data_IF_758819504712
#
_entry.id   IF_758819504712
#
_cell.length_a   1.000
_cell.length_b   1.000
_cell.length_c   1.000
_cell.angle_alpha   90.00
_cell.angle_beta   90.00
_cell.angle_gamma   90.00
#
_symmetry.space_group_name_H-M   'P 1'
#
loop_
_entity.id
_entity.type
_entity.pdbx_description
1 polymer ?
#
# COMPACT_ATOMS: atom_id res chain seq x y z
N UNK A 1 -15.61 3.47 7.67
CA UNK A 1 -14.75 3.15 6.42
C UNK A 1 -14.36 1.48 7.12
N UNK A 2 -12.93 1.21 6.39
CA UNK A 2 -12.28 -0.07 6.29
C UNK A 2 -11.45 0.69 7.48
N UNK A 3 -11.04 1.54 7.84
CA UNK A 3 -10.45 2.14 8.51
C UNK A 3 -10.97 1.92 9.99
N UNK A 4 -12.31 1.85 10.50
CA UNK A 4 -12.81 1.81 11.04
C UNK A 4 -12.93 0.15 12.01
N UNK A 5 -12.87 -0.64 11.26
CA UNK A 5 -12.35 -1.87 11.28
C UNK A 5 -11.52 -2.90 11.15
N UNK A 6 -10.16 -1.96 10.90
CA UNK A 6 -9.03 -2.22 10.79
C UNK A 6 -7.99 -1.76 11.93
N UNK A 7 -8.66 -0.47 12.45
CA UNK A 7 -7.94 -0.01 13.32
C UNK A 7 -8.43 0.01 14.95
N UNK A 8 -7.70 -0.08 16.04
CA UNK A 8 -8.50 -0.17 17.08
C UNK A 8 -8.59 1.47 17.73
N UNK A 9 -8.84 1.55 19.10
CA UNK A 9 -9.09 2.83 19.77
C UNK A 9 -7.76 3.30 19.95
N UNK A 10 -6.75 2.40 19.92
CA UNK A 10 -5.60 3.19 20.05
C UNK A 10 -4.96 3.68 19.06
N UNK A 11 -5.14 3.28 17.78
CA UNK A 11 -4.60 3.80 16.10
C UNK A 11 -4.32 2.70 15.88
N UNK A 12 -3.91 1.68 16.58
CA UNK A 12 -3.07 -0.07 16.47
C UNK A 12 -4.31 -0.63 14.88
N UNK A 13 -2.96 -1.15 14.49
CA UNK A 13 -3.73 -1.17 13.02
C UNK A 13 -3.92 -3.42 13.06
N UNK A 14 -5.32 -3.65 12.91
CA UNK A 14 -5.40 -5.19 12.72
C UNK A 14 -6.05 -5.30 11.32
N UNK A 15 -5.04 -6.20 10.30
CA UNK A 15 -5.92 -6.59 9.46
C UNK A 15 -7.03 -7.57 9.63
N UNK A 16 -8.14 -7.45 8.88
CA UNK A 16 -9.41 -8.07 9.03
C UNK A 16 -9.80 -9.73 7.54
N UNK A 17 -8.87 -8.91 6.75
CA UNK A 17 -9.06 -9.40 5.33
C UNK A 17 -8.00 -9.80 4.85
N UNK A 18 -7.49 -10.99 3.89
CA UNK A 18 -6.02 -11.78 3.57
C UNK A 18 -5.44 -10.53 2.68
N UNK A 19 -6.11 -9.73 1.61
CA UNK A 19 -5.87 -8.57 0.84
C UNK A 19 -5.41 -7.33 1.39
N UNK A 20 -5.73 -7.09 2.71
CA UNK A 20 -5.06 -6.37 3.29
C UNK A 20 -3.75 -6.12 3.95
N UNK A 21 -3.01 -5.17 3.65
CA UNK A 21 -1.69 -4.99 3.73
C UNK A 21 -1.29 -5.62 5.16
N UNK A 22 -0.06 -6.48 5.45
CA UNK A 22 0.05 -6.89 6.49
C UNK A 22 0.47 -6.30 7.89
N UNK A 23 0.91 -4.97 7.33
CA UNK A 23 1.21 -3.24 8.22
C UNK A 23 1.17 -2.26 7.22
N UNK A 24 0.82 -1.02 8.15
CA UNK A 24 1.02 -0.26 7.78
C UNK A 24 1.79 1.29 8.52
N UNK A 25 2.11 2.15 7.85
CA UNK A 25 3.20 3.01 8.18
C UNK A 25 2.07 3.62 9.58
N UNK A 26 2.91 3.89 10.53
CA UNK A 26 2.56 5.39 11.44
C UNK A 26 2.19 6.51 10.81
N UNK A 27 0.73 7.00 10.86
CA UNK A 27 0.25 8.28 10.64
C UNK A 27 -0.14 8.95 11.67
N UNK A 28 -0.19 10.41 11.86
CA UNK A 28 -0.62 11.32 13.20
C UNK A 28 -1.83 11.25 13.21
N UNK A 29 -3.04 10.80 11.90
CA UNK A 29 -4.25 10.65 12.05
C UNK A 29 -4.33 9.35 11.60
N UNK A 30 -4.74 8.11 11.71
CA UNK A 30 -5.27 6.97 11.43
C UNK A 30 -6.23 6.92 9.77
N UNK A 31 -7.15 7.67 10.38
CA UNK A 31 -8.30 7.90 9.29
C UNK A 31 -7.89 8.57 8.24
N UNK A 32 -6.63 9.40 8.28
CA UNK A 32 -6.27 9.65 6.70
C UNK A 32 -5.91 9.06 5.44
N UNK A 33 -5.97 7.26 6.20
CA UNK A 33 -6.47 6.44 5.20
C UNK A 33 -7.45 5.74 4.50
N UNK A 34 -8.51 6.50 5.00
CA UNK A 34 -9.69 6.58 4.40
C UNK A 34 -9.71 7.71 2.82
N UNK A 35 -9.38 8.74 2.91
CA UNK A 35 -8.41 9.68 1.83
C UNK A 35 -7.72 9.45 1.15
N UNK A 36 -6.52 8.22 1.88
CA UNK A 36 -5.24 8.18 1.12
C UNK A 36 -5.08 6.45 1.05
N UNK A 37 -5.94 5.90 0.27
CA UNK A 37 -5.76 4.45 0.85
C UNK A 37 -4.26 3.80 0.40
N UNK A 38 -4.03 2.91 1.09
CA UNK A 38 -3.23 1.83 0.92
C UNK A 38 -3.40 0.91 -0.45
N UNK A 39 -2.20 0.27 -1.36
CA UNK A 39 -1.77 -0.95 -1.83
C UNK A 39 -2.75 -1.70 -1.30
N UNK A 40 -3.57 -3.07 -1.81
CA UNK A 40 -3.69 -4.34 -0.99
C UNK A 40 -2.82 -5.10 -1.14
N UNK A 41 -2.79 -6.62 -0.97
CA UNK A 41 -1.61 -7.03 -0.93
C UNK A 41 -1.72 -7.46 -2.12
N UNK A 42 -3.06 -7.72 -3.04
CA UNK A 42 -2.99 -8.13 -4.64
C UNK A 42 -2.44 -6.78 -5.60
N UNK A 43 -2.57 -5.68 -5.23
CA UNK A 43 -1.95 -4.52 -6.03
C UNK A 43 -0.23 -4.58 -5.64
N UNK A 44 -0.02 -5.23 -4.09
CA UNK A 44 1.47 -4.74 -4.33
C UNK A 44 2.05 -6.36 -5.01
N UNK A 45 1.68 -7.01 -5.18
CA UNK A 45 2.12 -8.33 -6.08
C UNK A 45 2.27 -7.83 -7.32
N UNK A 46 1.18 -7.16 -7.63
CA UNK A 46 1.11 -6.67 -9.33
C UNK A 46 2.58 -5.61 -9.15
N UNK A 47 2.50 -4.77 -8.41
CA UNK A 47 3.20 -3.99 -8.71
C UNK A 47 4.74 -4.64 -8.61
N UNK A 48 4.90 -5.56 -7.67
CA UNK A 48 6.22 -6.58 -7.87
C UNK A 48 6.51 -7.27 -8.78
N UNK A 49 5.33 -7.68 -9.61
CA UNK A 49 5.62 -8.66 -10.83
C UNK A 49 6.19 -7.82 -12.05
N UNK A 50 5.81 -6.40 -12.02
CA UNK A 50 6.09 -5.61 -12.95
C UNK A 50 7.25 -5.39 -13.01
N UNK A 51 7.87 -4.75 -12.01
CA UNK A 51 9.65 -5.00 -11.52
C UNK A 51 9.99 -5.85 -11.72
N UNK A 52 9.66 -7.18 -11.71
CA UNK A 52 10.28 -8.27 -12.11
C UNK A 52 10.77 -8.81 -13.34
N UNK A 53 9.62 -8.04 -14.37
CA UNK A 53 9.29 -8.06 -15.52
C UNK A 53 10.53 -7.24 -16.08
N UNK A 54 10.64 -6.15 -15.71
CA UNK A 54 11.28 -5.39 -16.19
C UNK A 54 13.22 -5.72 -16.03
N UNK A 55 13.10 -6.14 -14.82
CA UNK A 55 14.62 -6.71 -14.16
C UNK A 55 14.55 -7.98 -14.94
N UNK A 56 14.11 -8.41 -15.48
CA UNK A 56 14.22 -9.88 -16.19
C UNK A 56 14.55 -9.74 -17.83
N UNK A 57 14.20 -8.82 -17.99
CA UNK A 57 14.47 -8.18 -19.38
C UNK A 57 15.70 -6.98 -19.64
N UNK A 58 16.30 -6.66 -18.07
CA UNK A 58 16.97 -5.82 -18.33
C UNK A 58 16.83 -4.20 -19.31
N UNK A 59 15.55 -4.18 -19.25
CA UNK A 59 15.04 -2.88 -19.42
C UNK A 59 15.60 -1.44 -18.54
N UNK A 60 16.50 -0.82 -19.02
CA UNK A 60 17.04 0.32 -17.86
C UNK A 60 15.63 1.37 -17.30
N UNK A 61 15.65 1.53 -16.25
CA UNK A 61 14.96 2.70 -15.65
C UNK A 61 15.84 3.54 -14.99
N UNK A 62 15.26 4.85 -15.96
CA UNK A 62 16.50 6.13 -15.40
C UNK A 62 16.19 6.85 -14.67
N UNK A 63 14.68 6.85 -14.60
CA UNK A 63 13.80 7.90 -13.76
C UNK A 63 12.22 7.21 -13.21
N UNK A 64 11.62 7.34 -12.11
CA UNK A 64 11.01 7.20 -11.78
C UNK A 64 10.46 8.12 -11.01
N UNK A 65 8.91 8.51 -11.21
CA UNK A 65 8.00 9.53 -10.89
C UNK A 65 6.29 8.99 -10.68
N UNK A 66 5.56 9.37 -9.20
CA UNK A 66 4.76 8.48 -8.54
C UNK A 66 4.11 9.98 -8.51
N UNK A 67 2.58 9.72 -8.48
CA UNK A 67 1.51 10.74 -7.69
C UNK A 67 1.67 10.80 -6.57
N UNK A 68 1.67 11.97 -5.65
CA UNK A 68 1.78 11.82 -4.08
C UNK A 68 0.44 10.80 -3.32
N UNK A 69 -0.26 10.14 -4.36
CA UNK A 69 -0.79 9.47 -3.42
C UNK A 69 -0.44 8.06 -3.17
N UNK A 70 -1.05 7.30 -1.71
CA UNK A 70 0.09 7.00 -1.12
C UNK A 70 0.11 5.47 -1.76
N UNK A 71 -0.55 5.00 -2.98
CA UNK A 71 -1.14 3.96 -3.87
C UNK A 71 -0.09 3.82 -5.29
N UNK A 72 0.28 4.93 -5.08
CA UNK A 72 0.93 5.04 -6.79
C UNK A 72 2.66 5.07 -6.07
#
# INVERSE_FOLDING_TARGET
GWTQRAFDQSGRYYPFDSNMPPSLPHRANWLDYDIDTPLTVKGLAQSWNVGNVLARYNLPVTACYSSPAFRS
#
